data_IF_492261163862
#
_entry.id   IF_492261163862
#
_cell.length_a   1.000
_cell.length_b   1.000
_cell.length_c   1.000
_cell.angle_alpha   90.00
_cell.angle_beta   90.00
_cell.angle_gamma   90.00
#
_symmetry.space_group_name_H-M   'P 1'
#
loop_
_entity.id
_entity.type
_entity.pdbx_description
1 polymer ?
#
# COMPACT_ATOMS: atom_id res chain seq x y z
N UNK A 1 0.85 7.90 -27.34
CA UNK A 1 2.02 7.89 -28.00
C UNK A 1 2.04 6.55 -29.18
N UNK A 2 2.07 7.02 -30.55
CA UNK A 2 2.06 6.05 -31.62
C UNK A 2 3.79 5.49 -31.73
N UNK A 3 3.50 4.26 -31.78
CA UNK A 3 4.72 3.39 -31.89
C UNK A 3 5.81 3.16 -33.25
N UNK A 4 4.44 3.99 -34.09
CA UNK A 4 5.21 4.51 -35.29
C UNK A 4 5.81 5.78 -35.75
N UNK A 5 5.95 6.92 -35.09
CA UNK A 5 6.42 7.86 -34.76
C UNK A 5 7.58 8.11 -33.57
N UNK A 6 7.85 7.03 -33.01
CA UNK A 6 9.09 6.86 -32.17
C UNK A 6 10.43 6.89 -32.96
N UNK A 7 11.31 7.11 -32.68
CA UNK A 7 13.24 7.42 -33.38
C UNK A 7 13.22 6.18 -32.74
N UNK A 8 13.85 5.10 -33.50
CA UNK A 8 15.14 3.75 -33.45
C UNK A 8 13.86 2.81 -32.33
N UNK A 9 12.51 2.79 -32.44
CA UNK A 9 11.64 1.90 -31.81
C UNK A 9 11.90 0.35 -33.13
N UNK A 10 12.31 -0.43 -32.59
CA UNK A 10 11.65 -1.49 -33.58
C UNK A 10 10.75 -1.72 -32.96
N UNK A 11 9.54 -2.25 -33.93
CA UNK A 11 8.69 -3.05 -33.68
C UNK A 11 9.06 -4.51 -34.00
N UNK A 12 8.50 -5.56 -32.80
CA UNK A 12 8.55 -7.04 -33.34
C UNK A 12 7.49 -7.41 -34.17
N UNK A 13 7.99 -7.80 -35.50
CA UNK A 13 6.97 -8.19 -36.31
C UNK A 13 6.16 -9.92 -35.46
N UNK A 14 4.77 -9.91 -36.18
CA UNK A 14 4.11 -10.88 -35.61
C UNK A 14 3.50 -10.51 -34.03
N UNK A 15 4.30 -9.96 -32.79
CA UNK A 15 3.70 -9.99 -31.48
C UNK A 15 2.90 -8.54 -31.20
N UNK A 16 3.91 -7.37 -32.40
CA UNK A 16 3.97 -5.49 -32.54
C UNK A 16 4.37 -5.70 -31.01
N UNK A 17 5.22 -5.85 -29.93
CA UNK A 17 5.71 -5.57 -29.55
C UNK A 17 6.79 -4.41 -29.46
N UNK A 18 6.86 -3.36 -28.69
CA UNK A 18 7.73 -2.43 -28.68
C UNK A 18 8.17 -2.16 -27.18
N UNK A 19 9.67 -1.34 -27.17
CA UNK A 19 9.92 -0.83 -25.78
C UNK A 19 10.82 0.51 -26.13
N UNK A 20 10.39 1.99 -25.55
CA UNK A 20 10.92 2.94 -25.82
C UNK A 20 11.92 3.30 -24.05
N UNK A 21 12.34 4.49 -24.15
CA UNK A 21 12.62 5.01 -22.96
C UNK A 21 13.04 6.12 -23.46
N UNK A 22 12.73 7.23 -22.02
CA UNK A 22 12.87 8.69 -21.96
C UNK A 22 13.87 9.09 -21.02
N UNK A 23 15.02 10.11 -21.92
CA UNK A 23 15.49 11.01 -20.56
C UNK A 23 14.57 11.95 -19.64
N UNK A 24 15.20 12.09 -18.79
CA UNK A 24 14.08 13.43 -17.88
C UNK A 24 13.31 14.86 -18.44
N UNK A 25 14.03 15.10 -18.83
CA UNK A 25 13.86 16.14 -20.02
C UNK A 25 13.13 16.06 -21.46
N UNK A 26 12.41 14.65 -21.84
CA UNK A 26 11.97 14.22 -22.67
C UNK A 26 10.29 13.63 -22.20
N UNK A 27 10.24 14.10 -20.76
CA UNK A 27 9.11 13.29 -19.91
C UNK A 27 8.36 14.46 -19.82
N UNK A 28 7.07 14.08 -20.73
CA UNK A 28 5.89 15.60 -20.25
C UNK A 28 4.67 15.30 -19.36
N UNK A 29 3.91 15.70 -18.81
CA UNK A 29 2.95 15.64 -18.07
C UNK A 29 1.63 14.72 -18.72
N UNK A 30 1.81 15.33 -19.85
CA UNK A 30 0.53 14.49 -21.00
C UNK A 30 1.18 13.10 -21.19
N UNK A 31 2.32 12.61 -21.44
CA UNK A 31 2.47 11.05 -21.12
C UNK A 31 1.74 10.47 -20.62
N UNK A 32 1.06 11.02 -19.01
CA UNK A 32 0.66 10.68 -18.09
C UNK A 32 -0.71 9.80 -18.84
N UNK A 33 -1.24 10.58 -19.92
CA UNK A 33 -2.82 10.31 -20.34
C UNK A 33 -2.69 8.99 -21.36
N UNK A 34 -3.23 7.86 -20.74
CA UNK A 34 -3.14 6.55 -21.75
C UNK A 34 -4.55 6.48 -21.89
N UNK A 35 -4.63 6.33 -23.30
CA UNK A 35 -5.79 5.94 -23.98
C UNK A 35 -6.35 4.56 -24.98
N UNK A 36 -6.53 3.56 -24.54
CA UNK A 36 -6.37 2.18 -25.27
C UNK A 36 -8.15 2.09 -25.85
N UNK A 37 -7.68 2.00 -27.33
CA UNK A 37 -8.78 1.78 -28.04
C UNK A 37 -8.43 0.50 -28.63
N UNK A 38 -9.87 -0.11 -28.76
CA UNK A 38 -10.01 -1.26 -29.93
C UNK A 38 -10.37 -1.02 -31.37
N UNK A 39 -9.33 -1.69 -32.05
CA UNK A 39 -9.48 -1.32 -33.97
C UNK A 39 -9.93 -2.59 -34.21
N UNK A 40 -10.93 -2.57 -35.08
CA UNK A 40 -11.64 -3.54 -35.61
C UNK A 40 -11.03 -3.38 -37.31
N UNK A 41 -10.58 -4.30 -37.68
CA UNK A 41 -10.67 -4.23 -39.01
C UNK A 41 -11.37 -4.05 -40.20
N UNK A 42 -11.98 -3.07 -41.35
CA UNK A 42 -13.39 -3.17 -41.88
C UNK A 42 -13.37 -4.70 -42.49
N UNK A 43 -12.89 -5.49 -42.23
CA UNK A 43 -12.89 -6.61 -42.80
C UNK A 43 -13.85 -7.33 -42.60
N UNK A 44 -14.00 -7.29 -41.00
CA UNK A 44 -15.14 -8.10 -39.95
C UNK A 44 -15.53 -7.20 -39.60
N UNK A 45 -17.36 -7.36 -39.91
CA UNK A 45 -18.24 -6.68 -39.21
C UNK A 45 -17.94 -5.79 -38.11
N UNK A 46 -18.31 -4.99 -37.94
CA UNK A 46 -18.35 -4.06 -36.37
C UNK A 46 -19.25 -4.67 -35.71
N UNK A 47 -18.55 -5.69 -34.69
CA UNK A 47 -19.54 -6.18 -33.73
C UNK A 47 -18.34 -7.19 -32.89
N UNK A 48 -19.05 -6.89 -31.79
CA UNK A 48 -18.78 -8.26 -30.53
C UNK A 48 -17.45 -9.15 -30.41
N UNK A 49 -16.04 -9.00 -30.79
CA UNK A 49 -14.66 -9.58 -30.49
C UNK A 49 -14.67 -8.84 -28.69
N UNK A 50 -14.39 -9.76 -28.02
CA UNK A 50 -14.06 -9.63 -26.57
C UNK A 50 -12.41 -9.29 -26.79
N UNK A 51 -11.91 -8.06 -26.29
CA UNK A 51 -10.48 -7.66 -26.48
C UNK A 51 -9.91 -7.90 -24.98
N UNK A 52 -9.09 -8.44 -24.62
CA UNK A 52 -8.33 -8.93 -22.83
C UNK A 52 -7.09 -8.16 -23.16
N UNK A 53 -6.60 -6.86 -22.17
CA UNK A 53 -5.19 -6.11 -22.29
C UNK A 53 -5.04 -5.82 -20.95
N UNK A 54 -4.12 -5.70 -20.49
CA UNK A 54 -3.74 -4.54 -19.26
C UNK A 54 -3.01 -3.69 -19.12
N UNK A 55 -3.01 -2.85 -18.72
CA UNK A 55 -1.91 -1.25 -18.69
C UNK A 55 -1.43 -1.43 -16.54
N UNK A 56 -0.25 -1.59 -17.37
CA UNK A 56 1.01 -1.64 -15.95
C UNK A 56 1.36 -0.06 -16.24
N UNK A 57 1.36 0.84 -14.66
CA UNK A 57 2.55 1.80 -14.43
C UNK A 57 3.03 1.41 -12.85
N UNK A 58 4.60 1.84 -13.53
CA UNK A 58 5.13 1.93 -12.24
C UNK A 58 6.23 3.42 -12.03
N UNK A 59 5.86 3.47 -10.81
CA UNK A 59 6.82 4.91 -10.94
C UNK A 59 7.60 4.50 -9.29
N UNK A 60 8.63 5.02 -8.78
CA UNK A 60 9.09 5.80 -7.65
C UNK A 60 8.51 6.76 -6.91
N UNK A 61 7.85 6.96 -5.84
CA UNK A 61 7.55 8.29 -5.00
C UNK A 61 8.18 8.32 -3.63
N UNK A 62 8.16 9.20 -2.69
CA UNK A 62 8.33 9.30 -1.25
C UNK A 62 7.20 8.96 -0.86
N UNK A 63 7.38 8.31 0.11
CA UNK A 63 6.43 7.19 0.75
C UNK A 63 5.59 8.24 1.73
N UNK A 64 5.78 9.52 2.03
CA UNK A 64 5.20 10.68 2.48
C UNK A 64 4.05 11.55 1.75
N UNK A 65 4.47 11.10 0.06
CA UNK A 65 3.43 11.91 -0.82
C UNK A 65 2.53 10.44 -1.62
N UNK A 66 2.62 9.46 -0.87
CA UNK A 66 1.23 8.48 -1.25
C UNK A 66 -0.19 8.83 -0.87
N UNK A 67 -0.83 9.02 -1.49
CA UNK A 67 -2.53 8.86 -1.44
C UNK A 67 -2.85 7.25 -1.22
N UNK A 68 -4.11 8.07 -0.40
CA UNK A 68 -4.77 6.44 -0.03
C UNK A 68 -5.62 6.02 -1.92
N UNK A 69 -5.24 4.95 -1.95
CA UNK A 69 -6.15 3.76 -3.12
C UNK A 69 -7.43 3.26 -2.61
N UNK A 70 -8.69 3.13 -3.25
CA UNK A 70 -9.73 2.13 -2.77
C UNK A 70 -9.95 1.22 -3.67
N UNK A 71 -9.94 0.11 -3.33
CA UNK A 71 -10.88 -1.07 -4.53
C UNK A 71 -11.96 -1.45 -3.65
N UNK A 72 -12.17 -2.72 -3.93
CA UNK A 72 -13.72 -3.04 -3.09
C UNK A 72 -12.90 -3.78 -1.96
N UNK A 73 -11.63 -3.48 -1.57
CA UNK A 73 -10.73 -3.51 -0.12
C UNK A 73 -10.77 -2.48 0.07
N UNK A 74 -10.97 -1.58 1.44
CA UNK A 74 -10.57 -0.42 1.76
C UNK A 74 -9.34 -0.77 3.37
N UNK A 75 -8.37 0.15 3.42
CA UNK A 75 -7.30 0.17 4.32
C UNK A 75 -7.00 1.89 4.70
N UNK A 76 -7.42 1.99 6.14
CA UNK A 76 -6.81 2.95 7.07
C UNK A 76 -6.04 2.63 7.97
N UNK A 77 -5.03 3.38 8.00
CA UNK A 77 -3.75 3.35 8.82
C UNK A 77 -3.89 4.47 9.68
N UNK A 78 -3.61 4.09 11.42
CA UNK A 78 -3.75 5.60 12.45
C UNK A 78 -2.70 5.01 13.06
N UNK A 79 -1.90 6.27 13.63
CA UNK A 79 -1.00 6.15 14.83
C UNK A 79 -1.92 7.10 16.03
N UNK A 80 -1.38 6.35 17.27
CA UNK A 80 -1.71 6.90 18.62
C UNK A 80 -0.45 6.58 20.07
N UNK A 81 -0.49 7.76 20.21
CA UNK A 81 0.10 8.02 21.44
C UNK A 81 -0.01 7.27 22.21
N UNK A 82 0.29 6.35 23.40
CA UNK A 82 -0.32 5.28 24.12
C UNK A 82 0.53 5.97 25.57
N UNK A 83 -0.52 6.41 26.54
CA UNK A 83 0.43 7.15 27.81
C UNK A 83 -0.76 6.44 28.80
N UNK A 84 0.02 5.96 29.44
CA UNK A 84 -0.49 5.09 31.01
C UNK A 84 -0.44 6.00 32.04
N UNK A 85 -1.66 5.95 32.71
CA UNK A 85 -2.51 6.72 33.86
C UNK A 85 -2.57 6.16 34.99
N UNK A 86 -2.94 6.63 36.50
CA UNK A 86 -3.58 5.87 37.42
C UNK A 86 -4.95 5.31 37.21
N UNK A 87 -5.88 5.65 35.96
CA UNK A 87 -7.13 5.58 35.74
C UNK A 87 -7.00 3.79 34.47
N UNK A 88 -5.55 3.82 34.01
CA UNK A 88 -5.91 2.86 32.99
C UNK A 88 -4.65 3.39 31.42
N UNK A 89 -4.88 2.71 30.01
CA UNK A 89 -4.44 3.20 29.55
C UNK A 89 -4.90 4.15 28.62
N UNK A 90 -4.30 5.32 28.02
CA UNK A 90 -5.15 6.50 27.55
C UNK A 90 -4.66 6.20 26.28
N UNK A 91 -5.02 6.18 25.01
CA UNK A 91 -4.83 6.43 23.70
C UNK A 91 -5.04 8.10 23.14
N UNK A 92 -4.11 8.72 21.98
CA UNK A 92 -4.25 10.01 21.82
C UNK A 92 -3.71 9.77 20.31
N UNK A 93 -4.58 10.14 19.10
CA UNK A 93 -3.95 10.33 17.73
C UNK A 93 -2.65 10.84 17.40
N UNK A 94 -1.91 10.33 16.96
CA UNK A 94 -0.88 11.42 16.43
C UNK A 94 -1.14 12.05 15.60
N UNK A 95 -0.80 13.26 15.83
CA UNK A 95 -1.24 14.14 14.83
C UNK A 95 0.23 15.04 14.18
N UNK A 96 0.21 15.98 13.11
CA UNK A 96 1.68 17.31 12.85
C UNK A 96 1.24 17.51 14.30
N UNK A 97 1.03 17.90 15.14
CA UNK A 97 0.84 18.88 16.48
C UNK A 97 1.42 17.93 18.11
N UNK A 98 1.33 16.66 17.36
CA UNK A 98 1.77 15.71 18.55
C UNK A 98 3.41 15.62 18.46
N UNK A 99 4.34 16.00 20.05
CA UNK A 99 5.36 15.85 20.00
C UNK A 99 5.54 14.65 20.70
N UNK A 100 5.83 13.57 19.41
CA UNK A 100 6.64 11.98 20.41
C UNK A 100 8.09 12.25 20.22
N UNK A 101 8.96 11.32 21.93
CA UNK A 101 9.67 11.52 22.83
C UNK A 101 10.32 10.38 22.52
N UNK A 102 11.32 9.64 22.10
CA UNK A 102 12.04 8.89 22.75
C UNK A 102 12.21 7.66 23.73
N UNK A 103 11.58 6.29 24.05
CA UNK A 103 10.83 6.18 24.94
C UNK A 103 9.27 5.62 24.86
N UNK A 104 8.74 6.77 24.04
CA UNK A 104 7.43 6.59 23.89
C UNK A 104 6.08 5.49 23.06
N UNK A 105 5.74 5.16 23.56
CA UNK A 105 4.92 3.86 22.86
C UNK A 105 3.66 4.25 22.01
N UNK A 106 3.91 3.80 20.88
CA UNK A 106 3.37 4.15 19.87
C UNK A 106 2.11 2.82 19.13
N UNK A 107 0.86 3.19 19.57
CA UNK A 107 0.27 2.26 19.25
C UNK A 107 -0.49 2.47 17.48
N UNK A 108 -0.36 2.03 16.86
CA UNK A 108 -0.50 1.49 15.28
C UNK A 108 -2.27 0.79 15.29
N UNK A 109 -2.82 1.77 14.84
CA UNK A 109 -4.34 0.84 14.43
C UNK A 109 -4.17 0.90 12.56
N UNK A 110 -5.04 -0.49 12.41
CA UNK A 110 -5.26 -0.53 10.69
C UNK A 110 -6.41 -0.93 10.65
N UNK A 111 -7.22 -0.46 10.41
CA UNK A 111 -8.72 -0.95 9.71
C UNK A 111 -8.90 -1.35 8.46
N UNK A 112 -9.19 -2.13 8.24
CA UNK A 112 -9.37 -2.80 7.18
C UNK A 112 -11.13 -3.16 7.12
N UNK A 113 -12.00 -2.85 5.72
CA UNK A 113 -12.64 -3.00 5.03
C UNK A 113 -13.22 -3.89 4.19
N UNK A 114 -13.61 -4.77 4.42
CA UNK A 114 -14.11 -5.76 2.65
C UNK A 114 -15.52 -5.83 2.58
N UNK A 115 -15.82 -5.85 1.32
CA UNK A 115 -16.95 -5.99 0.89
C UNK A 115 -17.64 -7.30 0.49
N UNK A 116 -16.70 -8.28 0.20
CA UNK A 116 -16.80 -9.62 -0.19
C UNK A 116 -15.61 -10.76 0.93
N UNK A 117 -15.89 -12.10 0.33
CA UNK A 117 -14.64 -12.76 0.93
C UNK A 117 -13.64 -12.49 -0.06
N UNK A 118 -12.81 -13.26 0.67
CA UNK A 118 -11.29 -13.04 -0.19
C UNK A 118 -9.97 -14.13 0.44
N UNK A 119 -9.28 -14.56 -0.48
CA UNK A 119 -8.65 -15.72 -0.15
C UNK A 119 -7.02 -15.31 -0.22
N UNK A 120 -6.20 -15.82 0.32
CA UNK A 120 -4.72 -16.12 0.35
C UNK A 120 -4.26 -14.20 0.06
N UNK A 121 -4.71 -13.12 0.86
CA UNK A 121 -4.54 -11.73 1.57
C UNK A 121 -3.54 -11.78 2.22
N UNK A 122 -2.63 -10.72 1.63
CA UNK A 122 -1.43 -10.72 2.42
C UNK A 122 -1.56 -9.03 2.81
N UNK A 123 -1.13 -8.34 4.06
CA UNK A 123 -0.91 -7.20 4.25
C UNK A 123 0.27 -7.00 4.80
N UNK A 124 1.08 -6.00 4.57
CA UNK A 124 2.32 -5.78 4.69
C UNK A 124 2.02 -3.69 5.43
N UNK A 125 2.31 -3.97 6.92
CA UNK A 125 2.47 -2.67 7.67
C UNK A 125 4.23 -2.49 7.67
N UNK A 126 4.46 -1.04 6.95
CA UNK A 126 6.29 -0.52 7.18
C UNK A 126 6.10 0.75 8.63
N UNK A 127 6.94 0.68 8.72
CA UNK A 127 7.18 1.27 10.14
C UNK A 127 8.06 2.86 10.02
N UNK A 128 8.16 4.25 10.58
CA UNK A 128 8.94 4.23 10.40
C UNK A 128 10.71 4.04 11.14
N UNK A 129 11.46 4.41 10.79
CA UNK A 129 12.73 3.67 10.99
C UNK A 129 13.13 4.15 12.48
N UNK A 130 12.70 5.03 13.32
CA UNK A 130 12.26 5.46 14.65
C UNK A 130 11.69 4.40 15.30
N UNK A 131 10.85 3.62 15.05
CA UNK A 131 10.05 2.72 15.54
C UNK A 131 10.51 1.24 15.60
N UNK A 132 10.50 0.74 17.05
CA UNK A 132 10.51 -0.70 16.81
C UNK A 132 8.90 -1.55 17.53
N UNK A 133 9.27 -2.59 16.61
CA UNK A 133 8.13 -3.44 17.26
C UNK A 133 8.50 -4.05 18.97
N UNK A 134 7.35 -3.63 19.75
CA UNK A 134 7.65 -4.40 21.04
C UNK A 134 7.50 -6.09 21.37
N UNK A 135 6.89 -6.72 19.78
CA UNK A 135 6.65 -8.00 19.99
C UNK A 135 7.24 -8.35 18.21
N UNK A 136 8.55 -9.50 18.48
CA UNK A 136 9.12 -9.66 17.33
C UNK A 136 8.71 -11.44 17.44
N UNK A 137 7.76 -11.81 17.97
CA UNK A 137 7.51 -13.29 17.49
C UNK A 137 6.13 -13.34 16.33
N UNK A 138 6.88 -14.18 15.26
CA UNK A 138 5.70 -14.64 14.06
C UNK A 138 4.96 -15.69 14.88
N UNK A 139 3.75 -15.89 14.83
CA UNK A 139 2.50 -16.52 15.60
C UNK A 139 1.33 -16.67 14.50
N UNK A 140 0.51 -17.61 14.39
CA UNK A 140 -0.80 -17.81 14.16
C UNK A 140 -1.78 -16.87 15.34
N UNK A 141 -2.58 -15.93 15.21
CA UNK A 141 -3.68 -15.32 15.94
C UNK A 141 -5.02 -15.25 15.68
N UNK A 142 -6.00 -15.25 16.54
CA UNK A 142 -7.31 -15.81 16.01
C UNK A 142 -8.27 -14.84 16.91
N UNK A 143 -8.57 -13.62 16.38
CA UNK A 143 -9.56 -12.58 16.88
C UNK A 143 -10.48 -12.03 16.28
N UNK A 144 -11.84 -11.68 16.97
CA UNK A 144 -12.95 -11.29 16.22
C UNK A 144 -13.60 -12.22 15.03
N UNK A 145 -13.16 -13.39 15.36
CA UNK A 145 -13.67 -14.30 13.86
C UNK A 145 -12.09 -14.40 12.85
N UNK A 146 -11.44 -13.57 12.87
CA UNK A 146 -10.47 -13.98 11.58
C UNK A 146 -9.22 -14.34 12.09
N UNK A 147 -8.62 -15.58 11.55
CA UNK A 147 -7.75 -16.25 11.96
C UNK A 147 -6.23 -15.71 10.78
N UNK A 148 -5.26 -15.02 10.96
CA UNK A 148 -4.11 -14.89 10.08
C UNK A 148 -2.92 -15.24 11.15
N UNK A 149 -1.34 -15.06 10.19
CA UNK A 149 -0.37 -15.82 10.70
C UNK A 149 0.39 -14.25 10.53
N UNK A 150 0.73 -13.67 11.69
CA UNK A 150 1.58 -12.35 12.14
C UNK A 150 3.18 -12.78 11.97
N UNK A 151 3.90 -12.00 11.47
CA UNK A 151 5.07 -11.87 11.65
C UNK A 151 5.84 -10.55 11.19
N UNK A 152 6.67 -9.89 12.01
CA UNK A 152 7.39 -8.90 12.49
C UNK A 152 8.80 -9.00 11.95
N UNK A 153 9.22 -7.75 11.23
CA UNK A 153 10.33 -8.09 10.53
C UNK A 153 11.03 -6.69 10.78
N UNK A 154 12.05 -6.35 10.39
CA UNK A 154 12.98 -5.06 11.10
C UNK A 154 12.36 -3.81 10.48
N UNK A 155 11.64 -3.57 9.07
CA UNK A 155 10.97 -2.82 8.39
C UNK A 155 9.23 -2.77 8.53
N UNK A 156 8.56 -3.95 8.71
CA UNK A 156 7.56 -4.25 8.97
C UNK A 156 6.79 -5.35 9.73
N UNK A 157 5.43 -4.88 9.63
CA UNK A 157 4.60 -5.95 10.46
C UNK A 157 3.84 -6.84 9.28
N UNK A 158 3.69 -8.39 8.96
CA UNK A 158 2.84 -9.15 8.25
C UNK A 158 2.14 -9.72 8.41
N UNK A 159 0.80 -9.78 7.57
CA UNK A 159 -0.12 -10.33 8.31
C UNK A 159 -0.57 -11.37 6.89
N UNK A 160 -0.99 -12.41 7.52
CA UNK A 160 -1.07 -13.61 6.06
C UNK A 160 -2.39 -14.24 6.30
N UNK A 161 -3.46 -13.76 5.45
CA UNK A 161 -4.75 -14.34 5.69
C UNK A 161 -4.97 -15.45 4.96
N UNK A 162 -5.65 -16.79 5.31
CA UNK A 162 -5.84 -17.42 4.32
C UNK A 162 -7.51 -17.42 3.29
N UNK A 163 -7.78 -16.25 4.54
CA UNK A 163 -9.31 -16.49 4.88
C UNK A 163 -9.90 -15.12 5.14
N UNK A 164 -10.32 -14.20 4.55
CA UNK A 164 -10.44 -12.51 4.59
C UNK A 164 -12.30 -13.08 4.38
N UNK A 165 -12.97 -12.85 5.81
CA UNK A 165 -14.40 -12.93 5.25
C UNK A 165 -14.60 -11.15 4.50
N UNK A 166 -15.89 -11.19 4.70
CA UNK A 166 -16.83 -9.55 4.55
C UNK A 166 -16.96 -9.37 5.87
N UNK A 167 -16.23 -8.14 5.97
CA UNK A 167 -16.36 -7.35 7.20
C UNK A 167 -15.84 -6.16 7.33
N UNK A 168 -15.59 -5.84 8.86
CA UNK A 168 -14.69 -4.49 9.28
C UNK A 168 -13.71 -5.38 10.39
N UNK A 169 -12.53 -5.15 10.12
CA UNK A 169 -11.67 -5.57 10.79
C UNK A 169 -10.38 -4.34 11.46
N UNK A 170 -10.34 -4.61 12.64
CA UNK A 170 -9.31 -3.56 13.47
C UNK A 170 -7.90 -4.69 14.00
N UNK A 171 -6.96 -4.28 13.76
CA UNK A 171 -5.59 -4.40 14.28
C UNK A 171 -5.39 -3.78 15.28
N UNK A 172 -4.50 -4.20 16.21
CA UNK A 172 -3.57 -3.04 17.07
C UNK A 172 -2.38 -3.81 17.35
N UNK A 173 -1.22 -3.16 17.20
CA UNK A 173 -0.22 -3.29 17.83
C UNK A 173 0.66 -2.12 18.17
N UNK A 174 1.70 -2.52 19.38
CA UNK A 174 2.41 -1.05 20.23
C UNK A 174 4.01 -1.38 19.23
N UNK A 175 4.42 0.04 19.30
CA UNK A 175 5.93 0.33 19.07
C UNK A 175 6.41 1.11 19.69
N UNK A 176 7.69 1.08 20.15
CA UNK A 176 8.54 2.17 20.92
C UNK A 176 9.37 2.84 20.18
N UNK A 177 9.37 4.19 20.26
CA UNK A 177 9.87 5.12 19.87
C UNK A 177 11.38 4.81 20.55
N UNK A 178 12.64 4.75 19.33
CA UNK A 178 14.15 3.96 19.99
C UNK A 178 14.75 5.35 19.00
N UNK A 179 14.69 6.14 17.90
CA UNK A 179 15.15 7.26 17.60
C UNK A 179 14.52 8.46 17.47
N UNK A 180 15.52 9.79 17.67
CA UNK A 180 14.79 10.94 17.33
C UNK A 180 15.02 11.00 15.93
N UNK A 181 14.33 12.00 14.98
CA UNK A 181 14.27 12.54 13.64
C UNK A 181 12.85 12.84 13.10
N UNK A 182 13.15 13.04 11.75
CA UNK A 182 12.09 13.19 11.19
C UNK A 182 11.90 12.03 9.69
N UNK A 183 11.40 11.24 9.80
CA UNK A 183 11.05 9.75 9.29
C UNK A 183 9.91 9.95 8.84
N UNK A 184 9.88 9.39 7.36
CA UNK A 184 8.54 8.25 6.82
C UNK A 184 7.83 7.33 7.82
N UNK A 185 6.52 7.16 7.77
CA UNK A 185 5.70 6.19 8.75
C UNK A 185 5.90 4.81 7.88
N UNK A 186 5.94 4.97 6.55
CA UNK A 186 5.55 3.92 5.44
C UNK A 186 4.34 4.17 5.51
N UNK A 187 3.35 3.06 4.46
CA UNK A 187 2.44 3.02 4.42
C UNK A 187 1.70 1.30 4.77
N UNK A 188 0.67 0.98 5.02
CA UNK A 188 -0.16 0.21 5.20
C UNK A 188 0.04 -0.64 3.23
N UNK A 189 0.30 -1.61 3.33
CA UNK A 189 -0.18 -2.39 1.83
C UNK A 189 -1.21 -3.61 1.85
N UNK A 190 -2.43 -4.03 1.26
CA UNK A 190 -2.86 -5.08 1.38
C UNK A 190 -3.30 -5.56 -0.11
N UNK A 191 -2.68 -7.12 -0.47
CA UNK A 191 -3.44 -7.39 -1.67
C UNK A 191 -3.80 -9.19 -1.83
N UNK A 192 -4.59 -9.31 -2.48
CA UNK A 192 -4.86 -10.75 -2.86
C UNK A 192 -3.57 -10.95 -3.60
N UNK A 193 -2.96 -12.10 -3.03
CA UNK A 193 -1.36 -12.86 -3.62
C UNK A 193 -1.98 -13.35 -5.45
N UNK A 194 -3.16 -13.43 -5.65
CA UNK A 194 -4.06 -13.97 -6.82
C UNK A 194 -4.90 -13.21 -7.99
N UNK A 195 -5.13 -12.01 -7.18
CA UNK A 195 -5.72 -11.47 -7.70
C UNK A 195 -5.63 -9.55 -7.58
N UNK A 196 -4.42 -8.85 -8.17
CA UNK A 196 -3.98 -8.21 -7.98
C UNK A 196 -4.38 -6.95 -7.64
N UNK A 197 -6.09 -7.15 -8.65
CA UNK A 197 -6.98 -5.78 -9.03
C UNK A 197 -7.63 -5.32 -7.39
N UNK A 198 -7.57 -6.63 -6.40
CA UNK A 198 -7.93 -6.54 -5.05
C UNK A 198 -7.05 -6.01 -4.00
N UNK A 199 -6.66 -5.27 -4.29
CA UNK A 199 -5.28 -4.42 -3.33
C UNK A 199 -5.75 -2.65 -3.06
N UNK A 200 -5.01 -2.54 -1.76
CA UNK A 200 -5.29 -1.22 -0.95
C UNK A 200 -3.78 -0.95 -0.39
N UNK A 201 -4.15 0.30 -0.31
CA UNK A 201 -2.95 0.91 0.28
C UNK A 201 -3.46 2.51 1.21
N UNK A 202 -2.90 2.34 2.17
CA UNK A 202 -2.88 3.46 3.61
C UNK A 202 -2.32 4.95 2.23
N UNK A 203 -2.50 5.86 2.72
CA UNK A 203 -1.98 7.34 3.13
C UNK A 203 -0.51 7.20 3.57
N UNK A 204 0.52 7.60 3.12
CA UNK A 204 1.73 8.02 4.23
C UNK A 204 1.65 8.81 4.80
N UNK A 205 2.69 9.13 5.80
CA UNK A 205 2.56 10.33 7.04
C UNK A 205 3.89 10.48 7.30
N UNK A 206 4.22 11.82 7.83
CA UNK A 206 5.69 11.96 8.57
C UNK A 206 5.76 11.99 9.79
N UNK A 207 6.08 11.21 10.40
CA UNK A 207 6.39 11.78 12.23
C UNK A 207 7.95 12.34 12.30
N UNK A 208 7.90 13.55 13.18
CA UNK A 208 8.80 14.01 14.08
C UNK A 208 8.72 13.74 15.29
N UNK A 209 10.12 13.38 15.50
CA UNK A 209 10.34 13.11 17.47
C UNK A 209 11.52 13.83 17.32
N UNK A 210 11.22 14.52 18.49
CA UNK A 210 12.73 15.51 19.12
C UNK A 210 13.29 14.75 19.72
N UNK A 211 14.71 15.30 20.08
CA UNK A 211 15.83 14.78 20.62
C UNK A 211 15.17 15.51 21.89
N UNK A 212 15.68 14.90 23.11
CA UNK A 212 15.00 15.38 24.54
C UNK A 212 16.45 17.00 24.70
#
# INVERSE_FOLDING_TARGET
ISPSKLENVKVEAGTGYYKTSWKTDEIKPEMADVKITKTVPASRQEGNGIAWGALYWQYFEDLDKISSAETPLKLKKKLFLKTNTDFGEEISEVTDSTQLKVGDLVRVRIEIRSDRQMEFVHMKDMRASGFEPINVLSQYKWQDGLGYYESTKDASTNFFFDYLPKGVYVFEYDLRVNNAGNMSNGITTIQSMYAPEFSSHSEGIRIKINEF
#
